data_IF_953204039661
#
_entry.id   IF_953204039661
#
_cell.length_a   1.000
_cell.length_b   1.000
_cell.length_c   1.000
_cell.angle_alpha   90.00
_cell.angle_beta   90.00
_cell.angle_gamma   90.00
#
_symmetry.space_group_name_H-M   'P 1'
#
loop_
_entity.id
_entity.type
_entity.pdbx_description
1 polymer ?
#
# COMPACT_ATOMS: atom_id res chain seq x y z
N UNK A 1 40.29 -22.75 -23.14
CA UNK A 1 41.01 -21.42 -23.03
C UNK A 1 39.66 -20.76 -22.43
N UNK A 2 39.32 -20.56 -21.24
CA UNK A 2 38.13 -19.49 -20.39
C UNK A 2 38.89 -18.27 -20.38
N UNK A 3 39.06 -17.36 -20.52
CA UNK A 3 39.87 -16.14 -20.44
C UNK A 3 39.02 -15.07 -19.43
N UNK A 4 39.52 -15.45 -18.14
CA UNK A 4 39.06 -14.05 -17.03
C UNK A 4 37.59 -13.06 -17.32
N UNK A 5 37.45 -12.76 -16.29
CA UNK A 5 36.41 -11.63 -15.70
C UNK A 5 36.85 -10.79 -14.98
N UNK A 6 36.43 -9.50 -14.75
CA UNK A 6 37.46 -8.40 -14.28
C UNK A 6 36.56 -8.04 -12.70
N UNK A 7 37.49 -7.93 -11.88
CA UNK A 7 37.20 -7.96 -10.00
C UNK A 7 36.22 -7.04 -9.54
N UNK A 8 35.43 -7.34 -9.01
CA UNK A 8 35.00 -5.82 -8.02
C UNK A 8 35.73 -5.57 -6.72
N UNK A 9 36.52 -4.64 -6.98
CA UNK A 9 37.11 -3.34 -5.58
C UNK A 9 36.52 -3.81 -4.23
N UNK A 10 37.04 -4.40 -3.34
CA UNK A 10 36.88 -4.51 -2.02
C UNK A 10 37.10 -3.39 -1.47
N UNK A 11 36.43 -2.25 -1.24
CA UNK A 11 36.62 -1.47 -0.45
C UNK A 11 36.74 -2.00 1.30
N UNK A 12 37.61 -2.11 1.85
CA UNK A 12 37.26 -2.72 3.28
C UNK A 12 37.42 -1.25 4.41
N UNK A 13 36.91 -1.10 5.39
CA UNK A 13 36.20 0.21 6.19
C UNK A 13 36.63 0.01 7.58
N UNK A 14 37.50 -0.92 7.79
CA UNK A 14 38.01 -1.12 9.41
C UNK A 14 37.28 0.42 10.78
N UNK A 15 36.98 -0.27 11.00
CA UNK A 15 36.86 0.82 12.34
C UNK A 15 36.31 0.01 13.60
N UNK A 16 37.57 -0.52 14.04
CA UNK A 16 37.26 -1.25 15.53
C UNK A 16 37.86 -0.22 15.83
N UNK A 17 36.89 0.38 17.34
CA UNK A 17 37.52 1.57 17.73
C UNK A 17 37.20 1.30 19.25
N UNK A 18 38.24 0.68 20.34
CA UNK A 18 37.84 0.99 21.62
C UNK A 18 37.01 0.22 22.33
N UNK A 19 37.17 -1.27 22.78
CA UNK A 19 36.54 -1.60 23.96
C UNK A 19 37.82 -1.04 25.43
N UNK A 20 37.66 0.02 26.01
CA UNK A 20 38.55 0.18 26.85
C UNK A 20 37.82 1.37 28.32
N UNK A 21 37.22 0.82 28.84
CA UNK A 21 37.09 1.64 29.85
C UNK A 21 36.67 0.47 31.16
N UNK A 22 37.63 0.27 32.26
CA UNK A 22 36.86 -0.35 33.62
C UNK A 22 37.06 0.31 34.68
N UNK A 23 36.26 1.24 35.24
CA UNK A 23 35.89 1.94 36.26
C UNK A 23 34.65 2.12 36.55
N UNK A 24 33.75 2.12 37.18
CA UNK A 24 34.18 2.67 38.88
C UNK A 24 33.74 1.63 39.68
N UNK A 25 34.66 1.29 40.68
CA UNK A 25 34.18 0.57 42.22
C UNK A 25 33.42 2.16 42.97
N UNK A 26 32.31 1.61 43.44
CA UNK A 26 31.60 1.85 44.52
C UNK A 26 31.56 1.11 45.55
N UNK A 27 32.24 1.14 46.52
CA UNK A 27 32.62 0.70 47.67
C UNK A 27 31.40 1.45 48.51
N UNK A 28 30.17 0.83 48.97
CA UNK A 28 29.70 1.16 49.53
C UNK A 28 29.95 0.32 51.08
N UNK A 29 30.23 0.64 52.65
CA UNK A 29 30.56 -0.01 53.07
C UNK A 29 29.34 0.76 54.44
N UNK A 30 28.32 0.14 54.50
CA UNK A 30 27.18 0.69 55.27
C UNK A 30 26.84 -0.37 55.97
N UNK A 31 26.60 -0.42 57.60
CA UNK A 31 26.45 -1.40 58.37
C UNK A 31 25.07 -0.78 59.09
N UNK A 32 23.97 -1.73 59.41
CA UNK A 32 22.83 -1.07 60.39
C UNK A 32 21.72 0.02 59.64
N UNK A 33 20.56 -0.36 60.68
CA UNK A 33 19.68 -0.53 61.62
C UNK A 33 18.51 -0.41 60.80
N UNK A 34 17.66 -1.62 61.65
CA UNK A 34 16.11 -1.52 60.88
C UNK A 34 15.23 -0.61 61.78
N UNK A 35 14.57 0.00 60.99
CA UNK A 35 13.70 1.16 61.90
C UNK A 35 12.40 0.46 61.39
N UNK A 36 10.89 0.47 62.45
CA UNK A 36 9.38 0.46 61.48
C UNK A 36 8.95 1.46 62.60
N UNK A 37 8.37 2.26 61.28
CA UNK A 37 7.19 3.14 61.67
C UNK A 37 7.71 4.15 60.78
N UNK A 38 6.85 4.80 60.66
CA UNK A 38 4.93 5.11 60.66
C UNK A 38 4.85 6.15 59.59
N UNK A 39 3.37 6.11 59.05
CA UNK A 39 3.28 6.23 57.54
C UNK A 39 2.71 7.71 57.85
N UNK A 40 2.86 8.71 56.73
CA UNK A 40 2.15 9.57 56.15
C UNK A 40 1.91 9.19 54.81
N UNK A 41 0.22 9.18 54.68
CA UNK A 41 -0.39 8.84 53.32
C UNK A 41 -0.29 10.11 52.40
N UNK A 42 0.29 9.81 51.14
CA UNK A 42 0.20 10.33 50.09
C UNK A 42 -0.74 10.18 49.27
N UNK A 43 -2.21 10.13 48.84
CA UNK A 43 -3.09 9.59 47.91
C UNK A 43 -2.11 9.50 46.75
N UNK A 44 -1.83 8.83 45.99
CA UNK A 44 -1.19 8.47 44.74
C UNK A 44 -2.51 8.65 43.62
N UNK A 45 -3.14 9.93 43.68
CA UNK A 45 -3.89 10.15 42.51
C UNK A 45 -2.81 10.17 41.91
N UNK A 46 -3.34 8.75 40.92
CA UNK A 46 -2.28 8.64 39.63
C UNK A 46 -2.28 9.91 38.71
N UNK A 47 -1.61 10.97 38.70
CA UNK A 47 -0.92 11.80 37.82
C UNK A 47 -0.69 10.83 37.00
N UNK A 48 -1.83 10.41 35.93
CA UNK A 48 -1.42 10.51 34.96
C UNK A 48 -0.72 11.76 34.04
N UNK A 49 0.88 11.26 34.59
CA UNK A 49 1.74 12.15 33.84
C UNK A 49 1.64 10.88 32.34
N UNK A 50 0.13 11.30 31.76
CA UNK A 50 0.46 11.53 30.07
C UNK A 50 1.08 12.29 29.62
N UNK A 51 2.45 11.62 29.76
CA UNK A 51 3.99 11.83 28.60
C UNK A 51 2.67 11.14 27.70
N UNK A 52 1.91 12.52 26.77
CA UNK A 52 1.88 11.79 25.28
C UNK A 52 2.42 12.45 25.14
N UNK A 53 3.73 11.94 24.78
CA UNK A 53 4.97 11.54 23.32
C UNK A 53 4.10 11.38 22.29
N UNK A 54 3.00 12.40 22.36
CA UNK A 54 2.52 12.06 21.00
C UNK A 54 3.68 13.44 20.03
N UNK A 55 4.07 12.73 19.71
CA UNK A 55 5.04 13.47 18.71
C UNK A 55 3.76 12.53 17.50
N UNK A 56 2.87 12.68 17.40
CA UNK A 56 1.40 12.26 16.31
C UNK A 56 1.97 12.83 15.45
N UNK A 57 2.51 12.50 14.14
CA UNK A 57 1.99 13.42 12.84
C UNK A 57 0.74 14.19 12.96
N UNK A 58 0.40 15.38 13.62
CA UNK A 58 -0.74 16.03 13.56
C UNK A 58 -1.22 16.65 12.32
N UNK A 59 -1.46 15.32 11.55
CA UNK A 59 -2.75 16.08 10.33
C UNK A 59 -4.13 16.61 10.71
N UNK A 60 -4.76 17.05 9.98
CA UNK A 60 -5.98 17.34 9.70
C UNK A 60 -7.33 15.91 10.21
N UNK A 61 -7.94 15.80 11.01
CA UNK A 61 -8.95 14.88 11.21
C UNK A 61 -9.19 14.42 9.36
N UNK A 62 -8.67 13.15 9.31
CA UNK A 62 -8.79 12.64 8.22
C UNK A 62 -7.61 11.97 7.50
N UNK A 63 -6.74 12.93 7.82
CA UNK A 63 -5.39 12.63 7.02
C UNK A 63 -4.12 11.92 8.36
N UNK A 64 -3.23 11.20 7.07
CA UNK A 64 -2.46 10.38 7.06
C UNK A 64 -0.99 11.00 7.55
N UNK A 65 -0.26 11.08 8.26
CA UNK A 65 1.23 11.36 8.13
C UNK A 65 1.84 10.47 7.42
N UNK A 66 2.52 10.72 6.18
CA UNK A 66 2.95 9.69 5.03
C UNK A 66 3.92 10.57 4.73
N UNK A 67 5.54 9.91 4.98
CA UNK A 67 6.54 10.65 4.70
C UNK A 67 7.00 12.01 4.80
N UNK A 68 6.74 12.02 6.03
CA UNK A 68 7.03 13.58 6.63
C UNK A 68 5.91 14.47 6.09
N UNK A 69 4.73 14.10 5.05
CA UNK A 69 3.63 15.35 5.07
C UNK A 69 2.17 14.73 5.36
N UNK A 70 1.36 15.80 5.52
CA UNK A 70 -0.08 14.79 5.79
C UNK A 70 -0.61 15.09 4.41
N UNK A 71 -1.06 13.71 4.37
CA UNK A 71 -2.10 13.38 2.97
C UNK A 71 -3.30 12.56 3.13
N UNK A 72 -4.67 13.20 2.67
CA UNK A 72 -5.45 12.63 2.92
C UNK A 72 -5.98 11.14 1.77
N UNK A 73 -5.37 10.38 2.40
CA UNK A 73 -5.42 8.91 1.60
C UNK A 73 -6.78 8.55 1.30
N UNK A 74 -7.80 9.19 1.65
CA UNK A 74 -9.46 8.92 1.22
C UNK A 74 -9.62 9.52 -0.63
N UNK A 75 -8.36 10.54 -0.91
CA UNK A 75 -8.78 11.15 -2.05
C UNK A 75 -7.23 11.04 -3.04
N UNK A 76 -6.53 11.11 -1.96
CA UNK A 76 -4.74 11.37 -2.93
C UNK A 76 -4.48 9.74 -4.01
N UNK A 77 -4.31 10.25 -4.73
CA UNK A 77 -4.13 9.47 -5.90
C UNK A 77 -2.71 8.41 -5.68
N UNK A 78 -2.11 8.86 -4.99
CA UNK A 78 -0.54 8.43 -4.66
C UNK A 78 -0.21 7.42 -3.09
N UNK A 79 -1.18 7.92 -2.62
CA UNK A 79 -1.19 7.29 -0.87
C UNK A 79 -2.56 7.20 -0.54
N UNK A 80 -3.06 6.15 -1.84
CA UNK A 80 -4.70 5.89 -1.31
C UNK A 80 -5.14 4.58 -0.52
N UNK A 81 -6.05 4.77 0.51
CA UNK A 81 -5.97 3.55 1.41
C UNK A 81 -4.80 4.14 2.83
N UNK A 82 -3.61 3.98 1.82
CA UNK A 82 -2.23 3.73 3.09
C UNK A 82 -1.15 4.23 2.17
N UNK A 83 0.08 5.26 2.31
CA UNK A 83 1.59 5.96 2.43
C UNK A 83 1.94 5.09 1.22
N UNK A 84 1.75 5.49 -0.09
CA UNK A 84 3.03 5.30 -0.80
C UNK A 84 1.83 3.80 -1.90
N UNK A 85 0.56 4.48 -1.37
CA UNK A 85 -0.67 2.95 -2.41
C UNK A 85 -1.03 4.18 -3.61
N UNK A 86 -0.27 4.23 -4.93
CA UNK A 86 -0.62 4.67 -5.76
C UNK A 86 -1.73 4.03 -6.38
N UNK A 87 -2.93 4.40 -6.76
CA UNK A 87 -3.94 4.06 -8.00
C UNK A 87 -3.24 4.52 -9.24
N UNK A 88 -3.71 3.53 -10.23
CA UNK A 88 -3.55 3.02 -11.54
C UNK A 88 -4.66 4.22 -11.99
N UNK A 89 -4.10 4.83 -12.85
CA UNK A 89 -5.23 5.84 -13.74
C UNK A 89 -4.73 5.02 -15.07
N UNK A 90 -5.79 4.73 -15.72
CA UNK A 90 -6.24 3.97 -17.30
C UNK A 90 -7.19 4.86 -18.31
N UNK A 91 -7.00 5.47 -18.93
CA UNK A 91 -7.67 5.99 -19.99
C UNK A 91 -8.77 7.08 -19.14
N UNK A 92 -8.60 7.69 -18.49
CA UNK A 92 -9.22 8.58 -17.25
C UNK A 92 -9.97 7.45 -16.24
N UNK A 93 -9.84 6.08 -16.08
CA UNK A 93 -10.79 5.50 -15.08
C UNK A 93 -9.41 5.62 -13.78
N UNK A 94 -9.85 5.43 -13.16
CA UNK A 94 -8.76 5.05 -11.43
C UNK A 94 -9.15 6.48 -11.20
N UNK A 95 -9.45 6.14 -9.97
CA UNK A 95 -9.56 7.63 -9.07
C UNK A 95 -9.46 6.96 -7.51
N UNK A 96 -8.88 7.62 -6.16
CA UNK A 96 -8.67 7.68 -5.17
C UNK A 96 -10.47 7.63 -4.75
N UNK A 97 -11.32 7.30 -4.27
CA UNK A 97 -12.35 7.32 -3.49
C UNK A 97 -12.92 6.55 -2.67
N UNK A 98 -12.60 7.20 -1.02
CA UNK A 98 -13.18 6.81 0.34
C UNK A 98 -11.86 5.47 0.32
N UNK A 99 -10.72 6.16 0.07
CA UNK A 99 -9.27 5.31 0.65
C UNK A 99 -9.00 3.88 -0.30
N UNK A 100 -10.35 3.86 -1.63
CA UNK A 100 -10.05 2.43 -2.39
C UNK A 100 -9.59 3.13 -3.27
N UNK A 101 -8.96 2.93 -4.40
CA UNK A 101 -8.27 2.89 -5.65
C UNK A 101 -9.87 2.45 -6.48
N UNK A 102 -10.79 3.35 -7.82
CA UNK A 102 -11.24 2.73 -8.31
C UNK A 102 -11.05 2.19 -9.31
N UNK A 103 -11.79 1.62 -10.01
CA UNK A 103 -11.52 0.39 -10.71
C UNK A 103 -11.35 0.93 -11.82
N UNK A 104 -10.48 -0.06 -12.30
CA UNK A 104 -9.73 0.71 -14.29
C UNK A 104 -10.16 -0.10 -14.87
N UNK A 105 -10.04 -0.10 -16.89
CA UNK A 105 -9.76 -0.90 -17.83
C UNK A 105 -8.73 -1.48 -17.40
N UNK A 106 -9.05 -3.18 -17.35
CA UNK A 106 -7.68 -4.03 -17.64
C UNK A 106 -7.49 -4.00 -19.18
N UNK A 107 -6.33 -5.21 -19.28
CA UNK A 107 -5.46 -5.48 -20.59
C UNK A 107 -6.77 -6.17 -21.15
N UNK A 108 -6.05 -6.08 -22.62
CA UNK A 108 -7.06 -6.58 -23.71
C UNK A 108 -7.28 -8.05 -24.08
N UNK A 109 -8.26 -8.61 -23.66
CA UNK A 109 -8.15 -9.48 -24.25
C UNK A 109 -9.06 -9.77 -25.30
N UNK A 110 -9.01 -11.01 -26.08
CA UNK A 110 -9.26 -11.93 -26.78
C UNK A 110 -10.24 -12.56 -27.10
N UNK A 111 -11.22 -12.94 -28.02
CA UNK A 111 -12.48 -13.78 -27.39
C UNK A 111 -12.43 -15.09 -28.27
N UNK A 112 -11.18 -15.13 -29.32
CA UNK A 112 -10.51 -16.34 -29.20
C UNK A 112 -10.22 -17.69 -28.26
N UNK A 113 -10.81 -18.12 -27.95
CA UNK A 113 -10.96 -19.20 -27.36
C UNK A 113 -9.46 -19.60 -26.39
N UNK A 114 -10.25 -19.82 -24.98
CA UNK A 114 -11.08 -20.15 -24.28
C UNK A 114 -11.88 -18.01 -24.33
N UNK A 115 -12.98 -18.30 -24.33
CA UNK A 115 -13.52 -16.74 -23.75
C UNK A 115 -13.58 -17.03 -22.45
N UNK A 116 -12.53 -15.99 -21.40
CA UNK A 116 -12.38 -16.16 -20.12
C UNK A 116 -13.91 -15.16 -19.34
N UNK A 117 -14.00 -14.73 -18.59
CA UNK A 117 -15.32 -13.82 -17.62
C UNK A 117 -14.02 -12.70 -17.37
N UNK A 118 -15.04 -11.16 -16.36
CA UNK A 118 -14.66 -10.58 -16.44
C UNK A 118 -14.04 -11.05 -15.11
N UNK A 119 -14.41 -11.73 -14.54
CA UNK A 119 -13.64 -12.45 -13.37
C UNK A 119 -12.53 -12.83 -13.25
N UNK A 120 -12.48 -14.12 -14.27
CA UNK A 120 -11.36 -14.58 -14.52
C UNK A 120 -10.73 -13.89 -15.20
N UNK A 121 -10.73 -12.88 -15.99
CA UNK A 121 -9.60 -11.64 -16.47
C UNK A 121 -8.88 -10.96 -15.49
N UNK A 122 -10.28 -10.50 -14.89
CA UNK A 122 -9.44 -9.53 -13.08
C UNK A 122 -8.63 -10.24 -12.43
N UNK A 123 -8.75 -11.49 -12.08
CA UNK A 123 -8.35 -12.51 -11.21
C UNK A 123 -6.57 -12.64 -11.86
N UNK A 124 -6.65 -12.95 -13.12
CA UNK A 124 -5.90 -13.49 -13.73
C UNK A 124 -4.49 -12.02 -13.49
N UNK A 125 -4.85 -11.17 -13.19
CA UNK A 125 -4.70 -9.67 -13.07
C UNK A 125 -4.40 -9.31 -11.72
N UNK A 126 -4.45 -9.99 -10.45
CA UNK A 126 -4.26 -9.98 -8.92
C UNK A 126 -6.14 -9.08 -9.01
N UNK A 127 -6.38 -8.30 -9.90
CA UNK A 127 -7.90 -7.68 -9.81
C UNK A 127 -8.79 -8.18 -9.34
N UNK A 128 -9.80 -7.83 -9.20
CA UNK A 128 -11.06 -7.64 -8.91
C UNK A 128 -12.34 -7.00 -9.65
N UNK A 129 -13.52 -7.88 -10.23
CA UNK A 129 -14.09 -6.95 -11.39
C UNK A 129 -14.99 -6.67 -10.68
N UNK A 130 -15.01 -5.44 -11.30
CA UNK A 130 -16.37 -4.24 -10.45
C UNK A 130 -17.15 -3.87 -11.78
N UNK A 131 -18.48 -4.39 -11.18
CA UNK A 131 -19.86 -3.99 -12.43
C UNK A 131 -20.12 -2.88 -12.12
N UNK A 132 -19.83 -1.97 -13.40
CA UNK A 132 -19.98 -0.59 -13.15
C UNK A 132 -19.40 0.05 -12.80
N UNK A 133 -18.41 -0.03 -12.70
CA UNK A 133 -17.38 0.88 -12.03
C UNK A 133 -16.39 1.55 -12.78
N UNK A 134 -16.56 1.56 -13.81
CA UNK A 134 -15.75 2.22 -14.80
C UNK A 134 -16.36 3.31 -15.69
N UNK A 135 -17.12 3.99 -15.13
CA UNK A 135 -17.55 5.15 -15.71
C UNK A 135 -19.38 4.89 -16.32
N UNK A 136 -20.02 3.56 -15.59
CA UNK A 136 -20.58 2.87 -15.49
C UNK A 136 -20.62 2.03 -16.51
N UNK A 137 -19.69 1.62 -17.05
CA UNK A 137 -19.17 0.27 -17.66
C UNK A 137 -18.59 -0.83 -16.73
N UNK A 138 -18.71 -2.56 -17.37
CA UNK A 138 -18.22 -3.24 -16.31
C UNK A 138 -17.18 -3.98 -17.20
N UNK A 139 -17.36 -3.67 -19.23
CA UNK A 139 -16.54 -3.79 -20.38
C UNK A 139 -16.43 -3.38 -20.92
N UNK A 140 -16.04 -3.35 -22.00
CA UNK A 140 -15.48 -2.41 -23.60
C UNK A 140 -15.37 -3.68 -24.68
N UNK A 141 -16.11 -3.38 -25.36
CA UNK A 141 -15.81 -4.10 -26.55
C UNK A 141 -15.27 -3.45 -27.66
N UNK A 142 -14.86 -4.32 -28.29
CA UNK A 142 -13.49 -3.23 -29.41
C UNK A 142 -13.31 -4.24 -30.75
N UNK A 143 -13.14 -4.23 -31.84
CA UNK A 143 -13.39 -5.19 -33.46
C UNK A 143 -11.94 -5.00 -33.59
N UNK A 144 -10.93 -4.77 -33.25
CA UNK A 144 -9.31 -5.01 -33.27
C UNK A 144 -8.37 -4.80 -32.27
N UNK A 145 -7.40 -5.26 -32.04
CA UNK A 145 -6.20 -4.64 -31.46
C UNK A 145 -5.73 -3.43 -30.85
N UNK A 146 -5.37 -2.68 -32.09
CA UNK A 146 -5.64 -1.29 -31.89
C UNK A 146 -6.10 -0.40 -31.43
N UNK A 147 -7.84 -1.03 -31.84
CA UNK A 147 -9.12 -0.07 -31.01
C UNK A 147 -9.08 -0.10 -29.77
N UNK A 148 -8.42 -1.71 -29.20
CA UNK A 148 -8.60 -1.97 -27.83
C UNK A 148 -7.72 -1.46 -27.10
N UNK A 149 -6.06 -1.02 -27.66
CA UNK A 149 -5.42 0.06 -27.17
C UNK A 149 -5.25 1.22 -27.66
N UNK A 150 -5.98 1.53 -27.99
CA UNK A 150 -6.52 2.92 -27.83
C UNK A 150 -7.97 3.38 -27.32
N UNK A 151 -8.15 2.94 -26.75
CA UNK A 151 -9.76 2.79 -26.01
C UNK A 151 -11.03 2.98 -26.72
N UNK A 152 -10.40 2.63 -27.25
CA UNK A 152 -11.60 2.83 -29.04
C UNK A 152 -13.02 1.83 -29.12
N UNK A 153 -13.42 2.08 -28.05
CA UNK A 153 -15.00 1.27 -27.90
C UNK A 153 -16.33 1.15 -27.60
N UNK A 154 -16.91 0.17 -27.66
CA UNK A 154 -18.44 0.34 -27.27
C UNK A 154 -18.46 -0.19 -26.09
N UNK A 155 -19.23 0.83 -24.98
CA UNK A 155 -20.14 0.15 -23.52
C UNK A 155 -20.43 -1.11 -23.78
N UNK A 156 -19.85 -2.05 -23.07
CA UNK A 156 -20.73 -3.24 -22.49
C UNK A 156 -21.08 -3.05 -21.06
N UNK A 157 -22.40 -2.72 -20.81
CA UNK A 157 -22.96 -3.22 -19.71
C UNK A 157 -23.00 -4.80 -19.27
N UNK A 158 -23.05 -4.90 -18.21
CA UNK A 158 -23.73 -6.24 -17.46
C UNK A 158 -22.54 -6.98 -16.40
N UNK A 159 -22.88 -8.30 -16.26
CA UNK A 159 -22.56 -8.43 -14.44
C UNK A 159 -20.72 -9.10 -14.99
N UNK A 160 -20.13 -9.22 -14.31
CA UNK A 160 -18.60 -9.83 -14.20
C UNK A 160 -18.30 -10.95 -14.93
N UNK A 161 -19.81 -11.65 -14.73
CA UNK A 161 -19.58 -12.94 -15.42
C UNK A 161 -19.81 -12.95 -16.88
N UNK A 162 -19.99 -11.68 -17.55
CA UNK A 162 -19.81 -11.80 -19.00
C UNK A 162 -18.41 -11.75 -18.87
N UNK A 163 -18.07 -11.84 -20.31
CA UNK A 163 -18.54 -12.15 -21.62
C UNK A 163 -19.40 -13.23 -21.80
N UNK A 164 -20.58 -13.75 -22.14
CA UNK A 164 -21.02 -14.89 -22.65
C UNK A 164 -21.17 -15.48 -23.75
N UNK A 165 -21.77 -14.07 -24.89
CA UNK A 165 -20.89 -14.41 -26.27
C UNK A 165 -20.17 -13.58 -27.01
N UNK A 166 -19.56 -13.70 -27.48
CA UNK A 166 -18.71 -12.55 -28.51
C UNK A 166 -19.39 -11.85 -29.35
N UNK A 167 -19.59 -10.64 -29.07
CA UNK A 167 -20.19 -9.43 -29.87
C UNK A 167 -18.84 -8.61 -31.08
N UNK A 168 -17.48 -9.10 -30.86
CA UNK A 168 -16.11 -8.55 -31.44
C UNK A 168 -15.25 -9.65 -30.91
N UNK A 169 -14.36 -8.82 -31.67
CA UNK A 169 -12.76 -10.23 -31.31
C UNK A 169 -11.61 -9.58 -29.91
N UNK A 170 -12.02 -8.11 -29.37
CA UNK A 170 -11.29 -8.14 -28.43
C UNK A 170 -12.14 -7.46 -27.35
N UNK A 171 -12.17 -7.39 -25.85
CA UNK A 171 -12.77 -7.19 -24.65
C UNK A 171 -12.11 -6.57 -23.90
N UNK A 172 -12.04 -5.13 -23.01
CA UNK A 172 -11.75 -4.76 -21.49
C UNK A 172 -12.43 -5.15 -20.35
N UNK A 173 -12.27 -5.43 -19.52
CA UNK A 173 -12.84 -5.51 -18.09
C UNK A 173 -12.46 -4.65 -17.75
N UNK A 174 -13.55 -4.04 -16.45
CA UNK A 174 -13.45 -3.12 -15.63
C UNK A 174 -12.62 -3.91 -14.03
N UNK A 175 -11.82 -3.79 -13.80
CA UNK A 175 -11.01 -4.40 -13.01
C UNK A 175 -10.73 -3.50 -11.61
N UNK A 176 -11.05 -3.59 -10.46
CA UNK A 176 -10.62 -2.69 -9.36
C UNK A 176 -9.06 -3.81 -8.41
N UNK A 177 -9.57 -3.08 -7.12
CA UNK A 177 -8.27 -3.88 -6.49
C UNK A 177 -9.37 -4.50 -5.18
N UNK A 178 -8.96 -5.56 -4.66
CA UNK A 178 -9.40 -6.14 -3.71
C UNK A 178 -9.42 -6.06 -2.10
#
# INVERSE_FOLDING_TARGET
>A
MCLEEPEPTSSESDSDLDSGESGDGDGDSGDGDGDSGDGDGDDDSGDGDGDGDGDEGNCEAGETWCDGICVDTSIDLEHCGSCGHACEVVDGNGACSEGVCAPTLGNCVATGEPLVSCSEACAAQGKVCAAGGCGGRTLTWHGNLDSCNSFIGSAGGGPCSLPTEPVTNYYRCCCGEQ
#
